data_IF_715989127978
#
_entry.id   IF_715989127978
#
_cell.length_a   1.000
_cell.length_b   1.000
_cell.length_c   1.000
_cell.angle_alpha   90.00
_cell.angle_beta   90.00
_cell.angle_gamma   90.00
#
_symmetry.space_group_name_H-M   'P 1'
#
loop_
_entity.id
_entity.type
_entity.pdbx_description
1 polymer ?
#
# COMPACT_ATOMS: atom_id res chain seq x y z
N UNK A 1 -18.57 -54.74 8.94
CA UNK A 1 -18.04 -53.92 10.27
C UNK A 1 -16.34 -53.63 9.32
N UNK A 2 -16.31 -53.72 8.32
CA UNK A 2 -15.16 -53.06 7.58
C UNK A 2 -15.12 -51.37 7.91
N UNK A 3 -15.78 -50.37 7.99
CA UNK A 3 -16.11 -49.17 7.50
C UNK A 3 -15.25 -48.49 8.76
N UNK A 4 -15.64 -48.49 10.02
CA UNK A 4 -14.72 -48.11 11.31
C UNK A 4 -13.42 -48.49 11.59
N UNK A 5 -12.45 -49.22 10.36
CA UNK A 5 -11.42 -49.45 10.66
C UNK A 5 -10.77 -48.14 10.05
N UNK A 6 -11.29 -47.79 9.11
CA UNK A 6 -10.74 -46.74 8.17
C UNK A 6 -10.92 -44.97 8.98
N UNK A 7 -11.76 -44.74 9.53
CA UNK A 7 -12.15 -44.05 10.34
C UNK A 7 -11.42 -43.74 11.32
N UNK A 8 -11.10 -44.86 12.69
CA UNK A 8 -10.11 -44.99 13.32
C UNK A 8 -8.61 -44.95 13.30
N UNK A 9 -8.19 -45.14 11.81
CA UNK A 9 -7.03 -44.58 11.49
C UNK A 9 -6.34 -43.38 11.01
N UNK A 10 -7.82 -43.04 10.57
CA UNK A 10 -7.50 -41.25 10.58
C UNK A 10 -7.25 -40.23 11.50
N UNK A 11 -8.06 -40.60 12.51
CA UNK A 11 -8.12 -40.00 13.59
C UNK A 11 -6.78 -40.38 14.36
N UNK A 12 -6.47 -41.57 14.81
CA UNK A 12 -5.17 -41.98 15.41
C UNK A 12 -3.76 -41.37 14.01
N UNK A 13 -4.23 -41.30 13.17
CA UNK A 13 -3.15 -40.66 12.16
C UNK A 13 -2.86 -39.17 12.68
N UNK A 14 -4.16 -38.23 12.95
CA UNK A 14 -4.26 -37.07 13.00
C UNK A 14 -3.81 -36.61 14.53
N UNK A 15 -3.90 -37.66 15.85
CA UNK A 15 -3.40 -37.19 16.95
C UNK A 15 -2.21 -37.75 16.98
N UNK A 16 -1.46 -38.85 15.81
CA UNK A 16 0.15 -38.74 16.21
C UNK A 16 0.68 -37.99 15.44
N UNK A 17 0.09 -37.31 14.51
CA UNK A 17 0.42 -36.38 13.90
C UNK A 17 1.01 -35.44 14.60
N UNK A 18 -0.63 -34.79 15.73
CA UNK A 18 -0.47 -33.83 16.69
C UNK A 18 0.74 -34.24 17.40
N UNK A 19 1.08 -35.15 18.01
CA UNK A 19 1.97 -35.55 19.01
C UNK A 19 3.44 -35.73 18.28
N UNK A 20 3.37 -36.06 17.18
CA UNK A 20 4.72 -36.19 16.73
C UNK A 20 5.03 -34.39 15.96
N UNK A 21 3.95 -33.89 15.89
CA UNK A 21 4.17 -32.38 15.53
C UNK A 21 5.75 -31.71 16.66
N UNK A 22 6.21 -32.02 17.48
CA UNK A 22 7.14 -31.64 18.45
C UNK A 22 8.58 -31.62 17.75
N UNK A 23 8.49 -32.18 16.36
CA UNK A 23 9.79 -31.38 15.56
C UNK A 23 9.53 -29.95 14.96
N UNK A 24 10.81 -29.40 15.71
CA UNK A 24 10.71 -27.93 14.67
C UNK A 24 10.23 -27.40 13.27
N UNK A 25 10.30 -28.37 12.73
CA UNK A 25 9.89 -27.96 11.40
C UNK A 25 8.50 -27.99 10.84
N UNK A 26 7.62 -28.55 11.57
CA UNK A 26 6.42 -28.75 11.61
C UNK A 26 5.24 -27.46 12.12
N UNK A 27 6.44 -26.68 13.22
CA UNK A 27 6.10 -25.46 13.67
C UNK A 27 6.14 -24.83 13.17
N UNK A 28 7.42 -24.45 12.26
CA UNK A 28 7.75 -23.53 11.26
C UNK A 28 6.64 -23.35 10.36
N UNK A 29 6.28 -24.82 9.75
CA UNK A 29 5.48 -24.36 8.39
C UNK A 29 4.13 -24.36 9.08
N UNK A 30 3.34 -24.53 9.84
CA UNK A 30 2.51 -24.21 10.37
C UNK A 30 2.08 -22.73 10.82
N UNK A 31 3.15 -22.22 11.08
CA UNK A 31 3.53 -20.42 11.84
C UNK A 31 3.63 -20.06 10.15
N UNK A 32 4.35 -20.35 8.98
CA UNK A 32 4.73 -20.02 7.79
C UNK A 32 3.14 -19.74 7.29
N UNK A 33 2.33 -20.64 7.17
CA UNK A 33 1.04 -20.89 6.90
C UNK A 33 0.01 -20.08 7.46
N UNK A 34 0.05 -20.13 8.64
CA UNK A 34 -0.68 -18.58 10.04
C UNK A 34 -0.41 -17.19 9.51
N UNK A 35 0.87 -17.12 9.12
CA UNK A 35 1.08 -16.15 9.03
C UNK A 35 0.94 -15.27 7.42
N UNK A 36 0.72 -16.28 6.35
CA UNK A 36 0.14 -15.57 5.12
C UNK A 36 -1.10 -15.91 5.21
N UNK A 37 -2.16 -16.28 5.92
CA UNK A 37 -3.58 -16.10 5.86
C UNK A 37 -3.89 -14.69 6.92
N UNK A 38 -2.66 -14.63 7.70
CA UNK A 38 -3.15 -13.35 8.59
C UNK A 38 -2.92 -12.23 7.88
N UNK A 39 -2.10 -12.57 7.36
CA UNK A 39 -1.11 -11.37 6.03
C UNK A 39 -2.42 -11.32 5.37
N UNK A 40 -3.20 -12.31 4.90
CA UNK A 40 -4.30 -12.12 3.59
C UNK A 40 -5.16 -11.08 4.37
N UNK A 41 -6.05 -11.63 5.84
CA UNK A 41 -6.73 -11.03 6.78
C UNK A 41 -6.10 -9.57 7.11
N UNK A 42 -5.11 -8.88 7.11
CA UNK A 42 -5.04 -7.69 7.48
C UNK A 42 -4.95 -7.10 6.11
N UNK A 43 -4.37 -7.21 5.21
CA UNK A 43 -4.58 -6.67 3.60
C UNK A 43 -5.69 -6.67 3.53
N UNK A 44 -6.55 -7.64 3.16
CA UNK A 44 -8.17 -6.91 2.86
C UNK A 44 -8.90 -5.99 4.09
N UNK A 45 -8.82 -6.05 5.35
CA UNK A 45 -9.25 -4.91 5.78
C UNK A 45 -8.46 -3.54 5.66
N UNK A 46 -7.17 -3.41 5.06
CA UNK A 46 -6.44 -2.11 5.35
C UNK A 46 -7.28 -1.87 3.99
N UNK A 47 -7.58 -2.68 2.78
CA UNK A 47 -8.15 -2.22 2.15
C UNK A 47 -9.46 -1.82 2.13
N UNK A 48 -10.23 -2.30 2.81
CA UNK A 48 -11.86 -1.99 3.32
C UNK A 48 -11.57 -0.46 4.28
N UNK A 49 -11.04 -0.44 4.85
CA UNK A 49 -10.71 0.52 6.07
C UNK A 49 -10.20 2.06 4.86
N UNK A 50 -9.28 1.64 4.20
CA UNK A 50 -8.77 2.66 2.88
C UNK A 50 -9.89 3.19 2.28
N UNK A 51 -10.68 2.41 1.06
CA UNK A 51 -11.96 2.57 0.83
C UNK A 51 -13.18 3.33 1.18
N UNK A 52 -13.16 2.85 2.29
CA UNK A 52 -14.26 3.63 3.35
C UNK A 52 -13.87 4.75 3.42
N UNK A 53 -12.63 5.06 3.58
CA UNK A 53 -12.10 6.52 4.87
C UNK A 53 -11.35 7.43 3.80
N UNK A 54 -11.11 6.96 2.46
CA UNK A 54 -10.76 8.03 1.84
C UNK A 54 -11.64 8.79 1.78
N UNK A 55 -10.59 10.10 1.18
CA UNK A 55 -11.19 11.49 0.40
C UNK A 55 -10.38 11.94 -0.76
N UNK A 56 -11.89 12.39 -1.21
CA UNK A 56 -10.55 12.92 -2.29
C UNK A 56 -11.54 14.57 -3.37
N UNK A 57 -11.25 15.09 -3.47
CA UNK A 57 -11.47 16.36 -2.93
C UNK A 57 -11.06 17.04 -4.44
N UNK A 58 -11.53 17.28 -5.62
CA UNK A 58 -10.99 18.02 -6.93
C UNK A 58 -11.77 19.37 -6.90
N UNK A 59 -10.92 20.04 -7.29
CA UNK A 59 -11.36 21.91 -6.65
C UNK A 59 -10.51 22.58 -7.84
N UNK A 60 -11.14 23.69 -8.15
CA UNK A 60 -10.16 25.02 -8.67
C UNK A 60 -10.00 26.11 -7.83
N UNK A 61 -8.30 26.34 -8.10
CA UNK A 61 -7.85 27.00 -6.88
C UNK A 61 -6.78 27.82 -7.40
N UNK A 62 -7.22 28.93 -6.86
CA UNK A 62 -6.04 30.19 -7.45
C UNK A 62 -4.59 30.06 -6.75
N UNK A 63 -3.67 30.64 -7.09
CA UNK A 63 -2.69 30.96 -6.60
C UNK A 63 -2.38 31.56 -5.36
N UNK A 64 -2.05 31.54 -3.92
CA UNK A 64 -2.73 32.13 -2.82
C UNK A 64 -3.45 31.26 -2.03
N UNK A 65 -4.50 30.87 -2.60
CA UNK A 65 -5.86 30.13 -1.86
C UNK A 65 -5.30 29.14 -1.15
N UNK A 66 -6.27 28.31 -0.13
CA UNK A 66 -5.88 27.59 0.52
C UNK A 66 -7.04 26.54 0.70
N UNK A 67 -7.27 25.46 0.62
CA UNK A 67 -8.28 24.05 0.53
C UNK A 67 -8.14 23.28 2.01
N UNK A 68 -9.07 23.29 2.16
CA UNK A 68 -9.40 22.39 3.35
C UNK A 68 -10.20 21.26 3.77
N UNK A 69 -9.19 19.64 3.98
CA UNK A 69 -9.16 18.70 3.62
C UNK A 69 -9.31 17.94 5.23
N UNK A 70 -10.63 17.19 5.77
CA UNK A 70 -10.55 16.89 6.95
C UNK A 70 -9.94 18.22 7.91
N UNK A 71 -9.12 17.84 8.99
CA UNK A 71 -7.74 18.67 9.87
C UNK A 71 -6.63 19.29 8.84
N UNK A 72 -6.73 18.97 7.62
CA UNK A 72 -5.39 19.50 6.65
C UNK A 72 -5.82 20.69 5.82
N UNK A 73 -5.37 21.73 5.78
CA UNK A 73 -5.09 22.86 4.71
C UNK A 73 -3.84 23.23 3.98
N UNK A 74 -4.43 23.33 2.90
CA UNK A 74 -3.03 23.18 1.12
C UNK A 74 -3.35 24.56 0.88
N UNK A 75 -2.14 25.27 1.41
CA UNK A 75 -1.83 26.09 0.40
C UNK A 75 -1.18 26.36 -0.71
N UNK A 76 -2.05 26.84 -1.89
CA UNK A 76 -1.16 27.03 -2.56
C UNK A 76 -0.57 28.37 -3.05
N UNK A 77 1.07 27.81 -3.16
CA UNK A 77 2.16 28.85 -2.36
C UNK A 77 2.65 29.40 -3.86
N UNK A 78 2.77 28.73 -5.12
CA UNK A 78 3.47 29.26 -6.06
C UNK A 78 3.43 28.24 -7.21
N UNK A 79 3.56 28.46 -8.41
CA UNK A 79 4.12 27.64 -9.60
C UNK A 79 4.50 28.22 -10.28
N UNK A 80 5.88 27.15 -10.85
CA UNK A 80 6.85 27.20 -11.54
C UNK A 80 7.13 26.69 -13.09
N UNK A 81 7.67 27.18 -13.98
CA UNK A 81 8.16 26.31 -14.93
C UNK A 81 9.34 25.67 -15.28
N UNK A 82 9.39 24.88 -15.46
CA UNK A 82 11.31 24.80 -15.65
C UNK A 82 11.18 23.06 -16.89
N UNK A 83 12.99 23.55 -17.17
CA UNK A 83 13.18 22.82 -18.81
C UNK A 83 13.45 21.41 -18.07
N UNK A 84 13.23 20.39 -18.08
CA UNK A 84 13.89 18.87 -18.00
C UNK A 84 14.59 18.54 -19.06
N UNK A 85 15.47 17.06 -18.79
CA UNK A 85 16.38 16.52 -19.51
C UNK A 85 15.80 16.16 -20.81
N UNK A 86 14.58 16.07 -21.17
CA UNK A 86 13.50 15.60 -22.36
C UNK A 86 12.24 15.85 -22.31
N UNK A 87 11.91 16.96 -21.39
CA UNK A 87 10.24 17.09 -20.81
C UNK A 87 10.36 18.70 -20.76
N UNK A 88 9.99 19.31 -20.78
CA UNK A 88 8.95 20.50 -20.59
C UNK A 88 8.01 20.56 -18.94
N UNK A 89 8.35 20.46 -17.56
CA UNK A 89 7.23 20.88 -16.90
C UNK A 89 6.90 22.19 -15.59
N UNK A 90 6.01 21.75 -15.48
CA UNK A 90 5.00 22.55 -14.29
C UNK A 90 5.11 22.27 -13.47
N UNK A 91 5.98 22.60 -11.87
CA UNK A 91 6.12 22.63 -10.70
C UNK A 91 5.21 23.53 -10.09
N UNK A 92 4.33 23.13 -8.78
CA UNK A 92 3.51 23.45 -8.25
C UNK A 92 3.90 23.16 -6.36
N UNK A 93 4.11 24.31 -5.68
CA UNK A 93 4.52 24.27 -4.30
C UNK A 93 3.33 24.65 -3.44
N UNK A 94 2.66 23.24 -2.91
CA UNK A 94 1.75 23.70 -1.52
C UNK A 94 2.39 23.45 -0.07
N UNK A 95 1.95 24.31 0.57
CA UNK A 95 2.21 24.37 2.22
C UNK A 95 1.10 23.88 2.61
N UNK A 96 1.24 22.65 3.46
CA UNK A 96 0.33 21.67 3.96
C UNK A 96 0.38 21.59 5.53
N UNK A 97 -0.65 22.19 6.03
CA UNK A 97 -0.64 22.17 7.64
C UNK A 97 -1.70 21.72 8.28
N UNK A 98 -1.53 20.83 9.68
CA UNK A 98 -2.27 20.66 10.61
C UNK A 98 -2.83 21.18 11.78
N UNK A 99 -3.81 21.66 11.83
CA UNK A 99 -4.17 22.12 13.07
C UNK A 99 -2.77 23.91 13.42
N UNK A 100 -2.94 24.47 12.18
CA UNK A 100 -2.18 25.92 11.94
C UNK A 100 -0.62 24.88 11.99
N UNK A 101 -0.51 24.08 12.20
CA UNK A 101 0.96 24.12 12.13
C UNK A 101 1.76 23.65 10.86
N UNK A 102 2.66 24.02 10.21
CA UNK A 102 3.47 23.05 8.95
C UNK A 102 3.62 22.06 9.45
N UNK A 103 3.12 20.96 8.43
CA UNK A 103 3.77 19.57 8.66
C UNK A 103 4.49 19.27 7.13
N UNK A 104 4.50 20.01 6.61
CA UNK A 104 5.28 19.75 4.59
C UNK A 104 5.06 20.06 4.01
N UNK A 105 5.75 20.30 2.97
CA UNK A 105 5.54 21.00 1.55
C UNK A 105 5.67 19.84 0.45
N UNK A 106 4.73 19.92 -0.33
CA UNK A 106 4.11 19.07 -1.55
C UNK A 106 4.83 19.66 -2.39
N UNK A 107 5.05 19.04 -4.08
CA UNK A 107 5.90 19.50 -5.04
C UNK A 107 5.05 18.75 -6.60
N UNK A 108 3.64 18.57 -6.25
CA UNK A 108 2.67 18.37 -7.98
C UNK A 108 3.51 18.26 -8.84
N UNK A 109 3.90 18.38 -9.92
CA UNK A 109 4.33 18.22 -11.36
C UNK A 109 3.50 17.75 -12.11
N UNK A 110 3.83 19.02 -13.27
CA UNK A 110 2.76 18.35 -14.57
C UNK A 110 3.78 18.14 -15.48
N UNK A 111 4.46 16.98 -16.51
CA UNK A 111 5.33 17.17 -17.70
C UNK A 111 4.65 16.45 -18.74
N UNK A 112 5.39 17.56 -19.88
CA UNK A 112 5.52 17.23 -21.26
C UNK A 112 6.33 16.64 -21.79
N UNK A 113 6.24 15.35 -22.26
CA UNK A 113 7.39 14.52 -22.83
C UNK A 113 7.43 14.97 -24.15
N UNK A 114 8.56 15.27 -24.83
CA UNK A 114 8.56 15.37 -26.36
C UNK A 114 8.49 13.70 -27.59
N UNK A 115 8.74 12.56 -26.43
CA UNK A 115 8.69 11.64 -27.73
C UNK A 115 6.86 11.35 -27.67
N UNK A 116 6.11 11.56 -26.52
CA UNK A 116 4.63 11.03 -26.04
C UNK A 116 3.92 12.13 -26.74
N UNK A 117 3.96 12.15 -27.87
CA UNK A 117 2.74 13.18 -28.58
C UNK A 117 2.18 14.41 -27.98
N UNK A 118 3.26 15.08 -27.02
CA UNK A 118 2.83 16.21 -26.63
C UNK A 118 1.73 15.61 -24.89
N UNK A 119 1.20 14.51 -24.39
CA UNK A 119 0.86 13.95 -23.64
C UNK A 119 1.08 14.39 -22.70
N UNK A 120 -0.06 15.52 -21.45
CA UNK A 120 0.65 15.69 -20.26
C UNK A 120 0.53 14.19 -19.35
N UNK A 121 1.83 14.08 -18.58
CA UNK A 121 1.30 13.37 -17.04
C UNK A 121 1.71 14.05 -16.48
N UNK A 122 1.45 13.49 -15.05
CA UNK A 122 0.76 14.30 -13.73
C UNK A 122 1.70 13.52 -12.70
N UNK A 123 2.63 13.92 -12.26
CA UNK A 123 3.48 13.99 -11.11
C UNK A 123 2.40 14.07 -9.77
N UNK A 124 2.17 13.14 -8.41
CA UNK A 124 2.00 13.89 -7.32
C UNK A 124 3.05 14.04 -6.39
N UNK A 125 2.50 15.57 -5.88
CA UNK A 125 3.28 15.86 -4.36
C UNK A 125 2.84 14.62 -3.10
N UNK A 126 3.40 13.76 -2.92
CA UNK A 126 2.69 12.94 -1.38
C UNK A 126 3.50 12.91 -0.46
N UNK A 127 3.17 13.02 0.80
CA UNK A 127 3.36 13.03 2.22
C UNK A 127 3.06 11.73 2.67
N UNK A 128 3.93 10.56 2.60
CA UNK A 128 3.65 8.98 3.30
C UNK A 128 3.54 9.41 4.49
N UNK A 129 2.56 8.71 5.60
CA UNK A 129 2.67 8.85 7.08
C UNK A 129 2.22 7.64 7.32
N UNK A 130 2.25 7.52 8.34
CA UNK A 130 1.95 5.97 9.14
C UNK A 130 0.77 5.66 9.60
N UNK A 131 0.20 6.64 9.61
CA UNK A 131 -1.55 6.92 9.97
C UNK A 131 -2.33 7.40 8.68
N UNK A 132 -2.05 7.80 7.43
CA UNK A 132 -2.59 8.03 6.70
C UNK A 132 -1.42 8.75 5.63
N UNK A 133 -1.63 9.10 4.05
CA UNK A 133 -0.97 9.27 3.12
C UNK A 133 -1.90 10.60 2.92
N UNK A 134 -0.96 11.95 2.32
CA UNK A 134 -1.67 12.85 1.69
C UNK A 134 -1.31 12.75 0.28
N UNK A 135 -2.03 13.23 -0.80
CA UNK A 135 -1.36 12.94 -1.90
C UNK A 135 -2.16 14.60 -2.58
N UNK A 136 -1.12 15.06 -3.50
CA UNK A 136 -2.11 16.39 -4.26
C UNK A 136 -1.46 16.19 -5.42
N UNK A 137 -2.40 16.11 -6.82
CA UNK A 137 -2.11 16.28 -7.91
C UNK A 137 -2.38 18.13 -8.98
N UNK A 138 -2.01 18.41 -9.61
CA UNK A 138 -1.82 19.32 -10.90
C UNK A 138 -2.60 19.16 -11.68
N UNK A 139 -3.86 19.42 -11.96
CA UNK A 139 -4.41 19.53 -13.17
C UNK A 139 -4.15 20.38 -14.39
N UNK A 140 -5.56 20.57 -14.89
CA UNK A 140 -5.09 21.86 -15.57
C UNK A 140 -5.39 22.77 -15.74
N UNK A 141 -4.58 24.09 -16.37
CA UNK A 141 -4.69 25.65 -16.23
C UNK A 141 -6.41 26.01 -16.56
N UNK A 142 -7.14 26.00 -16.05
CA UNK A 142 -8.18 26.70 -16.25
C UNK A 142 -8.35 28.24 -16.73
N UNK A 143 -7.79 28.65 -16.37
CA UNK A 143 -7.41 30.42 -16.82
C UNK A 143 -6.14 30.77 -15.95
N UNK A 144 -5.57 31.94 -16.20
CA UNK A 144 -4.66 33.10 -15.84
C UNK A 144 -4.54 32.88 -14.30
N UNK A 145 -3.34 32.11 -13.35
CA UNK A 145 -3.13 31.91 -12.30
C UNK A 145 -4.36 30.92 -11.10
N UNK A 146 -5.12 30.20 -12.67
CA UNK A 146 -6.37 29.18 -11.54
C UNK A 146 -5.99 28.09 -12.29
N UNK A 147 -5.97 26.54 -11.42
CA UNK A 147 -5.57 25.49 -11.78
C UNK A 147 -6.51 24.72 -11.20
N UNK A 148 -6.78 23.17 -11.58
CA UNK A 148 -7.72 22.35 -11.19
C UNK A 148 -6.30 21.64 -10.41
N UNK A 149 -6.93 21.71 -9.26
CA UNK A 149 -6.37 20.12 -8.12
C UNK A 149 -6.92 19.45 -7.74
N UNK A 150 -6.39 18.21 -7.05
CA UNK A 150 -6.79 17.04 -6.95
C UNK A 150 -6.24 16.16 -5.88
N UNK A 151 -6.73 16.30 -4.45
CA UNK A 151 -6.60 16.02 -3.14
C UNK A 151 -7.18 14.71 -2.38
N UNK A 152 -5.89 14.21 -2.06
CA UNK A 152 -6.61 12.78 -1.49
C UNK A 152 -5.99 12.79 -0.26
N UNK A 153 -6.83 12.53 0.62
CA UNK A 153 -6.14 11.61 1.75
C UNK A 153 -6.93 9.86 2.42
N UNK A 154 -5.64 9.27 2.38
CA UNK A 154 -6.04 7.79 2.25
C UNK A 154 -5.18 7.73 3.66
N UNK A 155 -6.16 7.20 4.91
CA UNK A 155 -6.04 6.59 6.07
C UNK A 155 -5.33 5.12 5.60
N UNK A 156 -4.60 4.86 6.49
CA UNK A 156 -3.99 3.37 7.21
C UNK A 156 -3.49 2.67 5.58
N UNK A 157 -3.08 3.49 4.43
CA UNK A 157 -2.52 2.31 3.85
C UNK A 157 -1.23 1.45 3.78
N UNK A 158 -0.88 1.83 4.75
CA UNK A 158 0.15 1.03 5.70
C UNK A 158 0.26 -0.43 6.42
N UNK A 159 -1.37 -0.92 6.21
CA UNK A 159 -2.21 -1.87 6.69
C UNK A 159 -1.82 -2.81 5.51
N UNK A 160 -2.60 -2.39 4.22
CA UNK A 160 -2.24 -2.94 2.86
C UNK A 160 -0.93 -3.45 2.60
N UNK A 161 0.39 -3.13 2.93
CA UNK A 161 1.63 -3.25 2.80
C UNK A 161 2.27 -4.16 3.66
N UNK A 162 1.87 -3.71 4.93
CA UNK A 162 1.83 -4.55 5.88
C UNK A 162 1.53 -6.19 5.26
N UNK A 163 0.01 -6.16 5.72
CA UNK A 163 -0.47 -7.55 5.01
C UNK A 163 -0.03 -8.11 3.95
N UNK A 164 0.58 -7.45 2.59
CA UNK A 164 1.40 -7.72 1.57
C UNK A 164 2.79 -8.63 2.21
N UNK A 165 3.33 -7.75 2.80
CA UNK A 165 4.83 -8.32 3.48
C UNK A 165 4.68 -9.70 4.44
N UNK A 166 3.25 -9.46 5.19
CA UNK A 166 3.04 -10.52 5.79
C UNK A 166 3.09 -12.01 5.23
N UNK A 167 2.56 -11.93 4.01
CA UNK A 167 2.46 -13.29 3.06
C UNK A 167 3.02 -13.63 2.69
N UNK A 168 3.97 -12.39 2.02
CA UNK A 168 5.41 -12.86 1.65
C UNK A 168 6.33 -13.75 2.66
N UNK A 169 6.20 -12.99 3.77
CA UNK A 169 7.34 -13.89 4.72
C UNK A 169 7.03 -15.18 5.32
N UNK A 170 5.39 -15.32 5.32
CA UNK A 170 4.59 -16.77 5.64
C UNK A 170 4.59 -17.61 4.66
N UNK A 171 4.46 -17.38 3.25
CA UNK A 171 5.04 -18.17 2.17
C UNK A 171 6.81 -18.59 2.08
N UNK A 172 7.20 -17.68 2.13
CA UNK A 172 9.00 -18.04 2.28
C UNK A 172 8.94 -18.85 3.69
N UNK A 173 8.48 -18.71 4.61
CA UNK A 173 8.91 -19.59 5.87
C UNK A 173 8.29 -21.04 5.91
N UNK A 174 6.78 -21.16 5.14
CA UNK A 174 6.43 -22.19 4.71
C UNK A 174 7.39 -23.18 3.58
N UNK A 175 7.86 -22.50 2.91
CA UNK A 175 8.82 -23.51 1.03
C UNK A 175 10.12 -23.48 2.27
N UNK A 176 10.68 -22.80 2.83
CA UNK A 176 11.92 -23.38 3.50
C UNK A 176 11.71 -24.22 4.66
N UNK A 177 10.82 -24.45 5.35
CA UNK A 177 10.31 -25.65 6.14
C UNK A 177 10.27 -26.96 5.34
N UNK A 178 9.24 -26.48 4.33
CA UNK A 178 8.80 -28.01 3.64
C UNK A 178 10.57 -28.79 3.13
N UNK A 179 11.76 -28.08 2.69
CA UNK A 179 12.90 -28.48 2.39
C UNK A 179 13.46 -29.04 3.19
N UNK A 180 13.25 -28.37 4.68
CA UNK A 180 14.08 -29.84 5.73
C UNK A 180 13.17 -30.93 5.88
N UNK A 181 12.47 -31.34 5.23
CA UNK A 181 11.36 -32.17 5.90
C UNK A 181 11.29 -33.22 4.66
N UNK A 182 12.39 -33.50 3.78
CA UNK A 182 11.96 -34.59 2.44
C UNK A 182 12.88 -35.66 3.57
N UNK A 183 12.02 -36.50 3.19
CA UNK A 183 12.55 -38.28 3.80
C UNK A 183 13.67 -38.59 3.19
N UNK A 184 14.82 -39.03 3.72
CA UNK A 184 15.42 -39.64 3.68
C UNK A 184 14.73 -41.36 2.47
N UNK A 185 14.64 -41.23 1.93
CA UNK A 185 14.43 -42.85 0.81
C UNK A 185 15.24 -43.52 0.92
N UNK A 186 15.01 -44.75 2.34
CA UNK A 186 15.37 -45.78 2.50
C UNK A 186 15.38 -46.74 1.17
N UNK A 187 17.04 -46.67 0.70
CA UNK A 187 17.14 -47.79 -0.65
C UNK A 187 17.32 -48.77 0.42
N UNK A 188 16.26 -49.41 0.03
CA UNK A 188 16.30 -51.02 0.48
C UNK A 188 16.74 -52.00 -0.90
#
# INVERSE_FOLDING_TARGET
>A
PLRLVGSEMCIRDRINRYYLSKTKNIFFTNIGMTLAHLGLAVFILGATIVENNKVEKEIVVKIGETIEIKNYAFKFKSISEYDGPNYLGVKAKFLVYENNNLITELYPEKRIYASNNNMPMTEAGIDPGLSRDLYITLGSLINDDVWSVRIYHKPFIRLIWLGALMMVFGGVLSVLSKRKSKPVALSG
#
